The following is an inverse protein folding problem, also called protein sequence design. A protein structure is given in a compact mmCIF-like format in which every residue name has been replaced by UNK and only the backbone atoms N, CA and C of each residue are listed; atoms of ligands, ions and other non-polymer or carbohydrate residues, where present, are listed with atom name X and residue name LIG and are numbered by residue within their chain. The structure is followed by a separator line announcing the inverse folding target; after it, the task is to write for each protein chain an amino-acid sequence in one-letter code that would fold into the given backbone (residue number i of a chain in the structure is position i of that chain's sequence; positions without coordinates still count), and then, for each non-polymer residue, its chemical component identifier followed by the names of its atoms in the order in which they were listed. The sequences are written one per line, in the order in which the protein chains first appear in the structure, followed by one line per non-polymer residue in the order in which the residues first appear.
data_IF_119849228688
#
_entry.id   IF_119849228688
#
_cell.length_a   1.000
_cell.length_b   1.000
_cell.length_c   1.000
_cell.angle_alpha   90.00
_cell.angle_beta   90.00
_cell.angle_gamma   90.00
#
_symmetry.space_group_name_H-M   'P 1'
#
loop_
_entity.id
_entity.type
_entity.pdbx_description
1 polymer ?
#
# COMPACT_ATOMS: atom_id res chain seq x y z
N UNK A 1 29.00 -6.39 -8.67
CA UNK A 1 28.47 -5.07 -8.71
C UNK A 1 26.91 -5.24 -7.96
N UNK A 2 26.95 -4.84 -6.69
CA UNK A 2 25.64 -4.59 -5.87
C UNK A 2 25.06 -3.33 -6.09
N UNK A 3 23.98 -3.70 -7.29
CA UNK A 3 22.69 -2.17 -6.78
C UNK A 3 22.46 -2.47 -5.31
N UNK A 4 22.88 -1.28 -4.52
CA UNK A 4 22.24 -0.88 -3.89
C UNK A 4 21.26 0.26 -4.20
N UNK A 5 20.02 -0.18 -3.93
CA UNK A 5 18.98 0.65 -3.68
C UNK A 5 18.86 1.01 -2.56
N UNK A 6 19.49 1.87 -2.76
CA UNK A 6 18.77 2.82 -1.51
C UNK A 6 17.74 4.10 -1.88
N UNK A 7 16.40 3.86 -0.94
CA UNK A 7 15.58 4.29 -1.15
C UNK A 7 15.90 5.65 0.02
N UNK A 8 16.30 6.67 -0.52
CA UNK A 8 16.99 7.39 0.45
C UNK A 8 15.07 8.62 0.49
N UNK A 9 14.42 7.96 1.14
CA UNK A 9 12.76 8.55 2.12
C UNK A 9 13.39 10.20 2.37
N UNK A 10 13.43 11.02 1.86
CA UNK A 10 13.64 12.52 1.67
C UNK A 10 12.02 12.55 2.13
N UNK A 11 11.85 12.81 3.16
CA UNK A 11 10.66 13.19 3.73
C UNK A 11 10.58 15.20 3.73
N UNK A 12 10.74 15.34 2.55
CA UNK A 12 10.38 16.68 2.12
C UNK A 12 8.97 17.14 2.96
N UNK A 13 9.48 17.74 3.23
CA UNK A 13 7.75 19.03 3.91
C UNK A 13 6.94 19.27 3.18
N UNK A 14 5.57 18.72 2.52
CA UNK A 14 4.78 19.17 1.55
C UNK A 14 4.64 20.57 1.51
N UNK A 15 5.73 21.36 1.00
CA UNK A 15 5.60 22.58 0.20
C UNK A 15 4.64 22.84 -0.96
N UNK A 16 3.69 23.52 0.05
CA UNK A 16 2.26 23.85 -1.13
C UNK A 16 3.03 24.82 -2.46
N UNK A 17 3.95 24.36 -2.82
CA UNK A 17 4.58 25.63 -4.00
C UNK A 17 3.65 26.71 -4.99
N UNK A 18 2.08 25.73 -5.13
CA UNK A 18 0.90 26.90 -5.40
C UNK A 18 0.13 27.02 -4.14
N UNK A 19 0.01 28.39 -4.34
CA UNK A 19 -0.73 29.17 -3.24
C UNK A 19 -2.13 29.20 -4.00
N UNK A 20 -3.31 28.06 -3.56
CA UNK A 20 -3.99 27.94 -4.31
C UNK A 20 -5.00 26.57 -4.55
N UNK A 21 -4.06 25.28 -4.43
CA UNK A 21 -4.20 24.39 -4.92
C UNK A 21 -5.16 24.00 -3.61
N UNK A 22 -6.42 23.91 -3.56
CA UNK A 22 -7.75 22.89 -2.53
C UNK A 22 -7.35 21.48 -2.85
N UNK A 23 -6.76 20.65 -1.27
CA UNK A 23 -6.75 19.90 -0.99
C UNK A 23 -7.84 18.85 -1.41
N UNK A 24 -8.08 17.77 -2.26
CA UNK A 24 -8.87 16.96 -2.84
C UNK A 24 -9.38 16.11 -1.50
N UNK A 25 -10.56 15.80 -0.91
CA UNK A 25 -11.20 15.47 0.27
C UNK A 25 -11.48 13.66 -0.55
N UNK A 26 -10.90 12.65 0.24
CA UNK A 26 -10.41 11.12 -0.28
C UNK A 26 -11.02 10.72 1.19
N UNK A 27 -11.56 9.38 0.78
CA UNK A 27 -12.18 8.52 1.71
C UNK A 27 -10.70 7.24 1.47
N UNK A 28 -10.32 6.47 2.58
CA UNK A 28 -9.03 5.95 2.37
C UNK A 28 -9.92 4.21 2.80
N UNK A 29 -9.91 3.14 1.89
CA UNK A 29 -10.45 1.74 2.52
C UNK A 29 -9.08 1.06 2.47
N UNK A 30 -9.12 0.08 3.38
CA UNK A 30 -8.04 -0.85 3.75
C UNK A 30 -8.76 -2.73 3.96
N UNK A 31 -8.53 -3.10 2.47
CA UNK A 31 -8.42 -4.61 3.38
C UNK A 31 -7.34 -5.33 2.95
N UNK A 32 -7.20 -6.57 2.86
CA UNK A 32 -6.73 -7.94 2.80
C UNK A 32 -6.24 -7.28 1.01
N UNK A 33 -6.92 -7.02 0.13
CA UNK A 33 -6.77 -6.90 -0.92
C UNK A 33 -6.27 -5.85 -1.59
N UNK A 34 -5.94 -4.81 -0.99
CA UNK A 34 -5.46 -3.58 -1.21
C UNK A 34 -5.52 -2.62 -0.23
N UNK A 35 -5.41 -1.19 -1.10
CA UNK A 35 -6.02 -0.14 -0.39
C UNK A 35 -6.67 0.50 -1.76
N UNK A 36 -8.10 1.44 -1.44
CA UNK A 36 -8.46 2.29 -2.47
C UNK A 36 -8.73 3.16 -2.04
N UNK A 37 -8.41 4.18 -2.88
CA UNK A 37 -8.58 5.92 -2.51
C UNK A 37 -10.29 6.03 -3.38
N UNK A 38 -10.93 6.48 -2.87
CA UNK A 38 -12.31 7.13 -3.08
C UNK A 38 -12.78 8.54 -3.19
N UNK A 39 -13.33 9.15 -3.61
CA UNK A 39 -13.89 10.64 -3.91
C UNK A 39 -14.61 10.82 -2.88
N UNK A 40 -14.37 12.08 -2.07
CA UNK A 40 -15.47 12.09 -0.92
C UNK A 40 -16.95 12.28 -1.27
N UNK A 41 -17.34 13.18 -2.45
CA UNK A 41 -18.14 13.99 -3.00
C UNK A 41 -18.87 12.88 -3.75
N UNK A 42 -18.35 12.61 -4.78
CA UNK A 42 -18.60 11.95 -5.81
C UNK A 42 -18.75 10.03 -5.66
N UNK A 43 -18.19 9.77 -4.61
CA UNK A 43 -17.97 8.59 -3.84
C UNK A 43 -17.59 7.09 -5.42
N UNK A 44 -16.71 8.06 -5.96
CA UNK A 44 -16.41 6.86 -7.30
C UNK A 44 -14.53 6.75 -6.83
N UNK A 45 -14.34 5.53 -7.33
CA UNK A 45 -12.94 5.02 -6.91
C UNK A 45 -12.11 5.68 -7.83
N UNK A 46 -10.89 6.44 -7.40
CA UNK A 46 -10.15 7.23 -7.99
C UNK A 46 -8.95 6.60 -8.51
N UNK A 47 -8.32 5.90 -7.61
CA UNK A 47 -7.42 5.04 -7.51
C UNK A 47 -7.38 3.44 -6.89
N UNK A 48 -6.99 2.46 -7.30
CA UNK A 48 -7.00 1.05 -6.47
C UNK A 48 -5.57 0.00 -6.31
N UNK A 49 -4.95 -0.11 -5.14
CA UNK A 49 -3.57 -0.42 -5.50
C UNK A 49 -3.57 -1.85 -4.43
N UNK A 50 -3.43 -3.08 -5.21
CA UNK A 50 -3.45 -3.86 -4.73
C UNK A 50 -2.24 -3.99 -3.58
N UNK A 51 -2.27 -4.86 -2.61
CA UNK A 51 -0.76 -4.66 -1.29
C UNK A 51 0.01 -5.44 -1.83
N UNK A 52 0.19 -6.30 -2.66
CA UNK A 52 1.63 -6.89 -3.39
C UNK A 52 2.11 -5.60 -4.44
N UNK A 53 1.24 -4.51 -4.78
CA UNK A 53 1.91 -3.20 -5.44
C UNK A 53 2.26 -2.40 -4.37
N UNK A 54 1.62 -2.34 -3.52
CA UNK A 54 2.49 -1.49 -2.12
C UNK A 54 3.59 -1.96 -1.73
N UNK A 55 4.54 -0.87 -1.64
CA UNK A 55 5.95 -1.22 -1.49
C UNK A 55 6.25 -1.02 0.20
N UNK A 56 5.57 0.61 0.74
CA UNK A 56 6.04 0.56 2.18
C UNK A 56 4.69 2.00 2.04
N UNK A 57 4.34 2.07 3.67
CA UNK A 57 3.83 2.82 4.44
C UNK A 57 3.91 3.65 5.65
N UNK A 58 4.02 4.78 6.08
CA UNK A 58 4.21 5.69 7.01
C UNK A 58 3.66 6.42 7.35
N UNK A 59 3.63 6.96 8.55
CA UNK A 59 3.12 7.86 9.83
C UNK A 59 3.78 9.21 9.82
N UNK A 60 4.02 9.92 9.80
CA UNK A 60 5.01 11.08 10.35
C UNK A 60 4.80 11.39 12.03
N UNK A 61 6.21 11.35 12.40
CA UNK A 61 6.39 11.35 13.75
C UNK A 61 5.80 12.24 14.23
N UNK A 62 6.18 13.74 13.76
CA UNK A 62 6.29 14.83 14.08
C UNK A 62 4.86 16.12 13.83
N UNK A 63 4.52 15.33 12.74
CA UNK A 63 2.92 15.48 12.11
C UNK A 63 1.91 13.96 12.25
N UNK A 64 1.46 14.23 13.66
CA UNK A 64 0.24 12.84 13.49
C UNK A 64 -1.03 12.81 12.56
N UNK A 65 -0.93 13.85 11.64
CA UNK A 65 -2.10 13.86 10.32
C UNK A 65 -1.33 13.54 9.11
N UNK A 66 -0.10 13.06 9.16
CA UNK A 66 0.59 12.95 7.93
C UNK A 66 0.64 11.29 7.88
N UNK A 67 -0.10 10.70 6.85
CA UNK A 67 -0.10 9.35 6.18
C UNK A 67 0.62 9.29 4.68
N UNK A 68 1.63 8.00 4.78
CA UNK A 68 1.85 8.79 3.26
C UNK A 68 1.98 6.90 2.33
N UNK A 69 2.22 6.43 1.41
CA UNK A 69 2.34 4.81 0.88
C UNK A 69 2.83 5.23 -0.48
N UNK A 70 3.57 4.28 -0.86
CA UNK A 70 4.58 4.07 -2.03
C UNK A 70 4.31 2.69 -2.42
N UNK A 71 3.32 2.91 -4.05
CA UNK A 71 3.28 1.96 -4.46
C UNK A 71 4.00 2.22 -6.06
N UNK A 72 4.10 0.82 -6.79
CA UNK A 72 4.46 0.86 -8.28
C UNK A 72 3.21 1.46 -8.88
N UNK A 73 3.79 2.29 -9.87
CA UNK A 73 3.03 2.73 -11.00
C UNK A 73 2.62 1.95 -11.33
N UNK A 74 0.74 1.95 -11.91
CA UNK A 74 -0.16 1.17 -12.35
C UNK A 74 0.34 1.19 -14.12
N UNK A 75 1.32 2.54 -14.56
CA UNK A 75 1.26 2.76 -15.96
C UNK A 75 2.80 2.31 -16.55
N UNK A 76 3.89 2.72 -15.59
CA UNK A 76 5.43 2.04 -15.45
C UNK A 76 5.68 1.57 -14.33
N UNK A 77 5.75 -0.24 -14.90
CA UNK A 77 6.33 -1.02 -13.70
C UNK A 77 7.51 -0.71 -12.87
N UNK A 78 8.47 0.28 -13.71
CA UNK A 78 9.76 0.51 -13.16
C UNK A 78 9.24 2.07 -12.53
N UNK A 79 8.53 2.51 -12.19
CA UNK A 79 8.47 3.46 -11.30
C UNK A 79 7.93 3.30 -10.28
N UNK A 80 7.95 4.12 -9.15
CA UNK A 80 7.44 4.10 -7.59
C UNK A 80 6.30 5.75 -7.40
N UNK A 81 5.26 5.45 -7.29
CA UNK A 81 4.16 6.45 -6.91
C UNK A 81 4.54 6.86 -5.06
N UNK A 82 4.59 8.12 -4.95
CA UNK A 82 4.21 8.42 -3.40
C UNK A 82 3.16 9.40 -3.48
N UNK A 83 2.22 8.53 -2.61
CA UNK A 83 0.66 9.17 -2.02
C UNK A 83 0.90 9.71 -0.30
N UNK A 84 0.53 10.97 -0.63
CA UNK A 84 0.71 11.52 0.76
C UNK A 84 -0.65 12.51 0.98
N UNK A 85 -1.27 12.22 2.41
CA UNK A 85 -2.44 12.45 2.97
C UNK A 85 -2.51 12.86 4.26
N UNK A 86 -3.37 14.07 4.09
CA UNK A 86 -3.76 14.27 5.54
C UNK A 86 -4.86 14.08 6.31
N UNK A 87 -5.04 13.64 6.83
CA UNK A 87 -5.69 12.66 7.96
C UNK A 87 -6.09 13.78 9.51
N UNK A 88 -7.11 13.68 9.82
CA UNK A 88 -7.73 14.07 11.30
C UNK A 88 -7.07 13.39 12.44
N UNK A 89 -5.82 13.46 12.49
CA UNK A 89 -5.01 12.42 13.37
C UNK A 89 -4.83 11.18 13.67
N UNK A 90 -5.33 10.30 12.52
CA UNK A 90 -5.72 9.25 12.05
C UNK A 90 -4.54 8.45 11.39
N UNK A 91 -3.27 8.89 11.32
CA UNK A 91 -2.09 8.62 10.44
C UNK A 91 -1.61 7.27 10.76
N UNK A 92 -1.49 7.26 12.15
CA UNK A 92 -0.57 6.25 13.02
C UNK A 92 -1.65 4.83 12.50
N UNK A 93 -2.70 5.63 13.13
CA UNK A 93 -4.18 4.06 13.00
C UNK A 93 -4.37 3.48 11.73
N UNK A 94 -4.27 4.44 10.99
CA UNK A 94 -3.96 4.23 8.90
C UNK A 94 -3.00 3.42 8.84
N UNK A 95 -1.66 3.83 8.89
CA UNK A 95 -0.52 2.97 8.92
C UNK A 95 -0.32 1.28 9.82
N UNK A 96 -0.89 1.43 11.33
CA UNK A 96 -1.19 0.26 11.32
C UNK A 96 -2.48 -0.98 11.00
N UNK A 97 -3.47 -0.17 10.81
CA UNK A 97 -4.07 -0.85 9.83
C UNK A 97 -4.06 -1.43 8.30
N UNK A 98 -2.66 -0.56 7.50
CA UNK A 98 -2.22 -1.63 5.68
C UNK A 98 -1.29 -2.30 6.99
N UNK A 99 -0.59 -1.77 7.86
CA UNK A 99 0.33 -3.04 8.29
C UNK A 99 -0.25 -4.67 8.65
N UNK A 100 -1.22 -4.53 9.55
CA UNK A 100 -2.38 -6.05 9.53
C UNK A 100 -2.74 -6.24 8.40
N UNK A 101 -3.08 -5.14 8.04
CA UNK A 101 -3.51 -5.92 5.89
C UNK A 101 -2.37 -6.96 5.21
N UNK A 102 -1.10 -6.44 5.24
CA UNK A 102 -0.20 -6.76 4.91
C UNK A 102 -0.12 -8.24 5.67
N UNK A 103 0.26 -8.29 6.76
CA UNK A 103 0.33 -9.80 7.20
C UNK A 103 -0.06 -10.84 6.92
N UNK A 104 -1.62 -10.44 7.59
CA UNK A 104 -2.92 -10.97 6.67
C UNK A 104 -2.81 -11.50 5.76
N UNK A 105 -2.87 -10.74 4.58
CA UNK A 105 -2.51 -11.06 3.02
C UNK A 105 -1.40 -11.91 3.13
N UNK A 106 -0.07 -12.36 3.75
CA UNK A 106 1.05 -12.73 3.14
C UNK A 106 0.67 -14.33 4.01
N UNK A 107 0.21 -14.11 5.27
CA UNK A 107 -0.19 -15.39 5.78
C UNK A 107 -0.65 -16.67 4.57
N UNK A 108 -2.20 -15.60 4.22
CA UNK A 108 -3.04 -16.13 3.55
C UNK A 108 -2.01 -16.55 2.09
N UNK A 109 -1.32 -16.10 2.06
CA UNK A 109 -0.05 -16.38 0.63
C UNK A 109 0.21 -17.87 0.80
N UNK A 110 1.34 -17.47 2.13
CA UNK A 110 1.89 -18.63 2.77
C UNK A 110 1.01 -20.16 3.15
N UNK A 111 0.07 -20.14 3.22
CA UNK A 111 -0.72 -21.10 3.45
C UNK A 111 -1.51 -21.44 2.25
N UNK A 112 -1.45 -20.48 1.53
CA UNK A 112 -1.89 -21.47 -0.31
C UNK A 112 -0.87 -22.10 -1.17
N UNK A 113 0.33 -21.22 -1.00
CA UNK A 113 1.43 -21.90 -1.14
C UNK A 113 1.38 -23.79 -0.82
N UNK A 114 1.58 -23.42 0.81
CA UNK A 114 2.13 -24.61 1.44
C UNK A 114 0.42 -25.83 1.07
N UNK A 115 -0.41 -25.58 0.57
CA UNK A 115 -1.70 -26.54 0.58
C UNK A 115 -1.38 -26.59 -0.96
N UNK A 116 -0.81 -25.91 -2.10
CA UNK A 116 -0.61 -26.01 -3.24
C UNK A 116 0.68 -26.87 -3.43
N UNK A 117 1.83 -26.99 -2.53
CA UNK A 117 2.57 -27.72 -2.65
C UNK A 117 2.48 -29.56 -2.04
N UNK A 118 1.35 -29.05 -0.57
CA UNK A 118 0.84 -30.61 -0.69
C UNK A 118 -0.22 -31.44 -1.50
N UNK A 119 -0.81 -30.41 -2.39
CA UNK A 119 -1.67 -30.99 -3.67
C UNK A 119 -0.91 -31.04 -4.08
N UNK A 120 0.25 -30.59 -4.71
CA UNK A 120 1.38 -31.48 -5.86
C UNK A 120 1.90 -32.52 -5.28
N UNK A 121 2.13 -32.55 -3.81
CA UNK A 121 2.48 -34.24 -3.68
C UNK A 121 1.84 -35.44 -3.47
N UNK A 122 0.41 -35.20 -2.88
CA UNK A 122 -0.38 -36.00 -3.24
C UNK A 122 -1.22 -36.41 -4.75
N UNK A 123 -0.51 -35.70 -5.69
CA UNK A 123 -0.98 -36.33 -7.15
C UNK A 123 0.19 -37.02 -7.61
N UNK A 124 1.38 -36.88 -7.34
CA UNK A 124 1.72 -37.59 -7.96
C UNK A 124 2.12 -39.20 -6.95
N UNK A 125 1.16 -39.43 -6.68
CA UNK A 125 1.16 -41.02 -5.91
C UNK A 125 -0.28 -41.71 -6.32
N UNK A 126 -0.84 -41.69 -7.85
CA UNK A 126 -1.53 -42.61 -8.12
C UNK A 126 -0.91 -42.94 -9.84
N UNK A 127 0.18 -44.07 -9.69
CA UNK A 127 0.53 -45.06 -11.01
C UNK A 127 0.95 -46.39 -10.30
N UNK A 128 0.00 -46.84 -10.25
CA UNK A 128 -0.33 -48.63 -10.07
C UNK A 128 -0.85 -49.04 -11.32
#
# INVERSE_FOLDING_TARGET
LGRQTGFILQVKPFESSQSGAKLQKVDIQINVEGVTIVDYKTKTVLHRYPLQKISFCADDKQDKRIFSFIAKSQSDPEKHECYVFLSDKMAEQITLTVGEAFDLAYKRYLDKNRTSLENQKQVCILSI
#
